data_IF_629719043604
#
_entry.id   IF_629719043604
#
_cell.length_a   1.000
_cell.length_b   1.000
_cell.length_c   1.000
_cell.angle_alpha   90.00
_cell.angle_beta   90.00
_cell.angle_gamma   90.00
#
_symmetry.space_group_name_H-M   'P 1'
#
loop_
_entity.id
_entity.type
_entity.pdbx_description
1 polymer ?
#
# COMPACT_ATOMS: atom_id res chain seq x y z
N UNK A 1 -4.19 4.71 -10.47
CA UNK A 1 -3.89 3.25 -10.79
C UNK A 1 -3.45 2.25 -9.19
N UNK A 2 -2.48 3.21 -8.26
CA UNK A 2 -2.06 2.47 -7.04
C UNK A 2 -3.17 2.69 -6.20
N UNK A 3 -4.18 3.98 -6.27
CA UNK A 3 -5.07 4.26 -4.94
C UNK A 3 -6.20 2.91 -5.28
N UNK A 4 -6.58 2.48 -6.66
CA UNK A 4 -7.64 2.17 -6.57
C UNK A 4 -7.44 0.49 -6.08
N UNK A 5 -5.99 0.05 -6.66
CA UNK A 5 -5.23 -1.23 -6.15
C UNK A 5 -4.96 -1.56 -4.86
N UNK A 6 -5.08 -0.39 -4.10
CA UNK A 6 -5.04 -0.84 -2.29
C UNK A 6 -6.43 -0.83 -1.88
N UNK A 7 -7.37 0.02 -2.14
CA UNK A 7 -8.51 -0.36 -2.24
C UNK A 7 -9.23 -1.41 -2.45
N UNK A 8 -8.83 -2.32 -3.66
CA UNK A 8 -9.13 -3.75 -3.80
C UNK A 8 -8.57 -4.49 -3.11
N UNK A 9 -7.07 -4.39 -2.82
CA UNK A 9 -6.60 -5.24 -1.81
C UNK A 9 -7.04 -5.11 -0.46
N UNK A 10 -7.37 -3.96 0.20
CA UNK A 10 -8.19 -3.74 1.25
C UNK A 10 -9.40 -4.09 1.65
N UNK A 11 -10.21 -4.25 0.41
CA UNK A 11 -11.53 -4.85 0.54
C UNK A 11 -11.74 -6.37 0.69
N UNK A 12 -10.51 -7.08 -0.42
CA UNK A 12 -10.62 -8.48 -0.18
C UNK A 12 -9.74 -8.95 0.94
N UNK A 13 -9.03 -8.64 1.87
CA UNK A 13 -8.23 -8.99 3.25
C UNK A 13 -9.41 -8.90 4.53
N UNK A 14 -10.55 -7.90 4.30
CA UNK A 14 -11.96 -7.57 4.65
C UNK A 14 -12.59 -9.32 5.35
N UNK A 15 -12.38 -9.88 3.94
CA UNK A 15 -13.55 -11.42 3.83
C UNK A 15 -12.77 -12.28 4.22
N UNK A 16 -12.68 -13.00 5.39
CA UNK A 16 -11.96 -13.92 6.06
C UNK A 16 -11.66 -14.88 4.93
N UNK A 17 -12.65 -15.64 4.42
CA UNK A 17 -12.66 -16.19 3.02
C UNK A 17 -11.21 -16.11 2.01
N UNK A 18 -11.48 -15.01 1.45
CA UNK A 18 -10.30 -14.71 0.87
C UNK A 18 -8.97 -13.84 0.96
N UNK A 19 -9.19 -13.56 2.12
CA UNK A 19 -7.95 -13.90 3.52
C UNK A 19 -6.44 -14.87 3.41
N UNK A 20 -7.28 -16.32 3.47
CA UNK A 20 -6.98 -17.75 3.42
C UNK A 20 -6.76 -17.69 2.05
N UNK A 21 -7.45 -17.63 1.22
CA UNK A 21 -7.17 -17.76 -0.38
C UNK A 21 -5.61 -17.37 -0.72
N UNK A 22 -5.30 -15.79 -0.35
CA UNK A 22 -4.13 -15.19 -0.73
C UNK A 22 -3.49 -15.94 0.14
N UNK A 23 -2.90 -16.90 1.09
CA UNK A 23 -2.22 -17.33 1.98
C UNK A 23 -1.85 -18.18 1.43
N UNK A 24 -3.12 -18.89 0.51
CA UNK A 24 -2.81 -20.55 -0.60
C UNK A 24 -2.34 -20.25 -1.99
N UNK A 25 -1.80 -18.59 -2.07
CA UNK A 25 -1.78 -18.54 -3.38
C UNK A 25 -0.03 -19.43 -4.22
N UNK A 26 0.73 -19.54 -2.92
CA UNK A 26 1.64 -20.20 -3.47
C UNK A 26 1.48 -21.56 -3.57
N UNK A 27 1.01 -22.01 -2.52
CA UNK A 27 0.53 -23.13 -2.83
C UNK A 27 -0.34 -23.64 -4.09
N UNK A 28 -1.31 -22.99 -4.34
CA UNK A 28 -2.42 -23.16 -5.75
C UNK A 28 -0.84 -22.78 -7.01
N UNK A 29 -0.29 -21.94 -6.61
CA UNK A 29 0.41 -22.03 -7.95
C UNK A 29 1.37 -23.20 -8.17
N UNK A 30 2.36 -23.68 -6.92
CA UNK A 30 3.28 -25.01 -6.69
C UNK A 30 2.82 -25.97 -7.38
N UNK A 31 1.15 -26.50 -6.65
CA UNK A 31 -0.07 -27.42 -7.28
C UNK A 31 -0.33 -27.07 -8.62
N UNK A 32 -0.44 -26.29 -9.62
CA UNK A 32 -0.51 -25.95 -10.64
C UNK A 32 0.85 -26.56 -11.86
N UNK A 33 1.26 -26.13 -11.11
CA UNK A 33 3.08 -25.96 -11.57
C UNK A 33 3.43 -27.72 -11.89
N UNK A 34 2.58 -28.28 -10.21
CA UNK A 34 3.39 -29.64 -10.35
C UNK A 34 2.61 -30.63 -11.40
N UNK A 35 0.76 -30.64 -11.35
CA UNK A 35 0.18 -31.13 -12.49
C UNK A 35 0.84 -30.66 -14.07
N UNK A 36 1.19 -29.26 -14.16
CA UNK A 36 2.31 -28.92 -15.77
C UNK A 36 3.14 -29.92 -15.99
N UNK A 37 4.15 -30.44 -14.79
CA UNK A 37 5.13 -31.29 -14.39
C UNK A 37 4.62 -32.73 -14.79
N UNK A 38 3.60 -33.12 -14.19
CA UNK A 38 2.89 -34.75 -14.77
C UNK A 38 2.68 -34.68 -15.95
N UNK A 39 2.16 -33.81 -16.42
CA UNK A 39 1.69 -33.76 -17.89
C UNK A 39 3.10 -34.03 -18.81
N UNK A 40 3.89 -33.30 -18.40
CA UNK A 40 5.14 -33.39 -19.66
C UNK A 40 5.93 -35.11 -19.29
N UNK A 41 6.21 -35.24 -18.17
CA UNK A 41 6.32 -36.54 -17.92
C UNK A 41 6.51 -38.22 -18.16
N UNK A 42 4.65 -37.85 -18.26
CA UNK A 42 3.60 -38.67 -18.16
C UNK A 42 3.54 -39.97 -16.87
N UNK A 43 4.28 -39.21 -15.98
CA UNK A 43 4.10 -39.96 -15.10
C UNK A 43 3.41 -41.22 -14.45
N UNK A 44 1.49 -40.95 -14.96
CA UNK A 44 0.93 -41.05 -14.22
C UNK A 44 -0.40 -41.48 -16.06
N UNK A 45 -0.22 -42.84 -16.05
CA UNK A 45 -1.37 -42.84 -17.39
C UNK A 45 -2.74 -42.28 -17.42
N UNK A 46 -2.96 -41.68 -16.60
CA UNK A 46 -4.49 -40.96 -16.69
C UNK A 46 -4.42 -40.10 -17.99
N UNK A 47 -5.68 -39.42 -18.63
CA UNK A 47 -5.92 -38.79 -19.48
C UNK A 47 -4.48 -37.24 -19.68
N UNK A 48 -3.55 -37.23 -20.37
CA UNK A 48 -2.56 -36.40 -20.37
C UNK A 48 -3.83 -35.05 -20.35
N UNK A 49 -4.07 -34.46 -21.14
CA UNK A 49 -4.96 -33.27 -21.23
C UNK A 49 -6.09 -33.08 -20.17
N UNK A 50 -6.61 -33.53 -19.35
CA UNK A 50 -6.60 -33.06 -17.86
C UNK A 50 -5.85 -32.66 -17.31
N UNK A 51 -4.62 -32.76 -17.04
CA UNK A 51 -3.47 -32.40 -16.08
C UNK A 51 -3.15 -31.19 -16.86
N UNK A 52 -3.01 -31.27 -18.24
CA UNK A 52 -2.53 -29.84 -18.93
C UNK A 52 -3.86 -28.86 -18.36
N UNK A 53 -4.64 -29.31 -18.86
CA UNK A 53 -6.27 -28.18 -18.11
C UNK A 53 -6.04 -27.71 -16.73
N UNK A 54 -6.32 -28.17 -15.57
CA UNK A 54 -6.00 -28.28 -14.47
C UNK A 54 -4.99 -27.74 -13.96
N UNK A 55 -3.61 -28.09 -14.46
CA UNK A 55 -2.84 -27.48 -14.24
C UNK A 55 -2.68 -25.89 -14.64
N UNK A 56 -3.10 -25.83 -15.95
CA UNK A 56 -2.89 -24.46 -16.53
C UNK A 56 -4.11 -23.31 -15.42
N UNK A 57 -4.86 -23.79 -15.26
CA UNK A 57 -6.31 -23.12 -14.48
C UNK A 57 -5.77 -23.14 -13.32
N UNK A 58 -5.08 -23.49 -12.24
CA UNK A 58 -4.06 -23.42 -11.59
C UNK A 58 -3.25 -22.70 -11.55
N UNK A 59 -2.40 -22.37 -12.37
CA UNK A 59 -1.38 -22.08 -12.42
C UNK A 59 -1.60 -20.41 -12.38
N UNK A 60 -3.03 -20.22 -13.81
CA UNK A 60 -3.05 -18.88 -13.98
C UNK A 60 -3.93 -18.16 -13.10
N UNK A 61 -4.59 -18.77 -11.99
CA UNK A 61 -5.41 -18.39 -10.84
C UNK A 61 -3.97 -17.84 -10.12
N UNK A 62 -3.18 -18.34 -9.55
CA UNK A 62 -2.17 -18.21 -8.75
C UNK A 62 -1.60 -17.14 -9.21
N UNK A 63 -1.45 -17.31 -10.43
CA UNK A 63 -0.49 -15.89 -10.81
C UNK A 63 -1.10 -14.52 -11.11
N UNK A 64 -2.51 -14.58 -10.76
CA UNK A 64 -3.79 -13.80 -10.53
C UNK A 64 -3.63 -13.28 -9.18
N UNK A 65 -3.96 -14.30 -8.21
CA UNK A 65 -3.61 -13.89 -7.09
C UNK A 65 -2.72 -12.93 -6.65
N UNK A 66 -1.43 -13.75 -7.12
CA UNK A 66 0.21 -12.90 -6.90
C UNK A 66 -0.35 -11.56 -7.57
N UNK A 67 -0.68 -11.34 -8.27
CA UNK A 67 -0.92 -9.98 -8.99
C UNK A 67 -1.83 -8.88 -8.16
N UNK A 68 -2.84 -9.22 -7.26
CA UNK A 68 -3.91 -8.73 -6.83
C UNK A 68 -2.53 -8.34 -4.73
N UNK A 69 -2.49 -9.62 -4.96
CA UNK A 69 -1.82 -9.45 -3.15
C UNK A 69 -0.22 -8.49 -3.45
N UNK A 70 0.36 -7.96 -4.47
CA UNK A 70 1.48 -6.94 -4.96
C UNK A 70 2.39 -8.06 -4.48
N UNK A 71 2.50 -9.33 -4.33
CA UNK A 71 3.85 -9.59 -4.40
C UNK A 71 4.70 -10.38 -5.48
N UNK A 72 5.52 -8.86 -5.59
CA UNK A 72 6.22 -9.17 -6.84
C UNK A 72 7.34 -10.15 -6.51
N UNK A 73 7.86 -10.99 -5.76
CA UNK A 73 8.51 -11.72 -5.78
C UNK A 73 7.83 -13.06 -6.35
N UNK A 74 6.52 -13.61 -5.83
CA UNK A 74 6.10 -14.68 -6.05
C UNK A 74 5.55 -14.33 -7.89
N UNK A 75 5.68 -13.57 -8.56
CA UNK A 75 4.94 -13.26 -9.38
C UNK A 75 5.70 -13.54 -10.49
N UNK A 76 7.35 -12.74 -9.86
CA UNK A 76 8.88 -12.88 -10.79
C UNK A 76 9.29 -14.20 -10.70
N UNK A 77 8.97 -15.21 -9.94
CA UNK A 77 9.06 -16.41 -9.66
C UNK A 77 8.65 -16.96 -10.35
N UNK A 78 7.37 -16.38 -10.53
CA UNK A 78 6.05 -17.75 -11.10
C UNK A 78 6.10 -17.87 -12.66
N UNK A 79 6.41 -16.12 -13.34
CA UNK A 79 6.31 -15.69 -14.62
C UNK A 79 8.25 -16.38 -15.26
N UNK A 80 9.43 -16.69 -14.76
CA UNK A 80 10.43 -16.58 -14.88
C UNK A 80 10.71 -18.62 -14.76
N UNK A 81 9.65 -19.41 -14.26
CA UNK A 81 9.64 -20.99 -14.45
C UNK A 81 8.60 -21.55 -15.66
N UNK A 82 7.75 -20.57 -15.87
CA UNK A 82 6.80 -20.39 -17.23
C UNK A 82 7.45 -20.40 -18.27
N UNK A 83 8.76 -19.42 -18.37
CA UNK A 83 9.52 -19.08 -19.57
C UNK A 83 10.53 -19.69 -19.77
N UNK A 84 10.94 -20.42 -18.24
CA UNK A 84 12.02 -21.56 -18.61
C UNK A 84 11.47 -23.12 -19.34
N UNK A 85 10.37 -23.34 -18.42
CA UNK A 85 9.93 -24.51 -19.31
C UNK A 85 9.97 -24.41 -20.59
N UNK A 86 9.01 -23.33 -20.56
CA UNK A 86 8.72 -23.19 -22.17
C UNK A 86 9.82 -22.86 -23.22
N UNK A 87 10.85 -22.37 -22.76
CA UNK A 87 12.35 -22.29 -23.43
C UNK A 87 12.91 -24.09 -23.63
N UNK A 88 12.81 -24.87 -22.61
CA UNK A 88 13.23 -25.87 -22.30
C UNK A 88 12.37 -26.63 -23.38
N UNK A 89 11.38 -26.60 -23.71
CA UNK A 89 10.61 -26.78 -24.77
C UNK A 89 10.66 -26.55 -26.10
N UNK A 90 10.90 -25.56 -26.30
CA UNK A 90 11.76 -24.89 -27.67
C UNK A 90 12.81 -25.47 -28.02
N UNK A 91 14.35 -25.53 -26.90
CA UNK A 91 15.11 -26.26 -27.38
C UNK A 91 14.58 -28.00 -27.62
N UNK A 92 14.00 -28.60 -26.54
CA UNK A 92 13.73 -29.91 -27.21
C UNK A 92 12.95 -30.57 -28.50
N UNK A 93 12.01 -29.30 -29.03
CA UNK A 93 11.49 -29.31 -30.49
C UNK A 93 12.50 -29.12 -31.38
N UNK A 94 13.59 -28.19 -31.27
CA UNK A 94 14.05 -28.08 -32.33
C UNK A 94 15.49 -29.05 -32.44
N UNK A 95 15.70 -30.06 -31.30
CA UNK A 95 16.79 -30.90 -31.18
C UNK A 95 15.77 -32.24 -31.78
N UNK A 96 14.46 -32.29 -31.62
CA UNK A 96 13.67 -33.74 -32.03
C UNK A 96 12.96 -33.23 -33.75
N UNK A 97 12.82 -32.05 -34.15
CA UNK A 97 12.79 -31.63 -35.34
C UNK A 97 13.35 -31.91 -36.27
N UNK A 98 14.40 -32.91 -36.50
CA UNK A 98 15.23 -33.17 -37.25
C UNK A 98 13.86 -34.67 -38.03
N UNK A 99 12.89 -35.10 -36.92
CA UNK A 99 11.50 -35.84 -37.82
C UNK A 99 10.36 -34.53 -37.87
N UNK A 100 10.24 -33.60 -38.64
CA UNK A 100 8.61 -33.98 -38.82
C UNK A 100 7.77 -32.77 -37.95
N UNK A 101 8.42 -32.49 -36.90
CA UNK A 101 6.94 -30.95 -36.21
C UNK A 101 7.29 -29.73 -37.13
N UNK A 102 6.88 -29.51 -38.57
CA UNK A 102 6.63 -28.41 -39.27
C UNK A 102 5.13 -28.12 -39.35
N UNK A 103 5.18 -27.14 -38.17
CA UNK A 103 3.62 -26.41 -38.20
C UNK A 103 3.33 -25.50 -36.94
N UNK A 104 2.43 -24.84 -36.54
CA UNK A 104 2.06 -24.32 -35.66
C UNK A 104 2.71 -24.20 -34.24
N UNK A 105 2.58 -25.39 -34.07
CA UNK A 105 2.94 -25.56 -32.86
C UNK A 105 4.62 -25.55 -32.74
N UNK A 106 5.74 -25.81 -33.37
CA UNK A 106 6.97 -25.37 -33.06
C UNK A 106 7.11 -24.55 -32.43
N UNK A 107 6.01 -23.13 -33.05
CA UNK A 107 6.21 -21.89 -32.80
C UNK A 107 5.83 -21.34 -31.71
N UNK A 108 5.01 -21.91 -30.88
CA UNK A 108 3.98 -21.85 -29.82
C UNK A 108 4.75 -21.48 -28.56
N UNK A 109 5.80 -22.41 -28.59
CA UNK A 109 6.24 -22.07 -26.92
C UNK A 109 7.73 -20.87 -26.76
N UNK A 110 7.84 -20.46 -29.00
CA UNK A 110 8.55 -19.29 -28.67
C UNK A 110 7.93 -17.84 -27.89
N UNK A 111 6.58 -18.11 -29.23
CA UNK A 111 5.66 -16.92 -28.02
C UNK A 111 5.59 -16.80 -27.06
N UNK A 112 5.31 -17.80 -26.28
CA UNK A 112 5.15 -18.40 -24.59
C UNK A 112 5.91 -17.45 -24.29
N UNK A 113 7.12 -17.78 -24.68
CA UNK A 113 8.62 -17.18 -24.06
C UNK A 113 8.50 -15.72 -24.23
N UNK A 114 8.26 -15.12 -25.49
CA UNK A 114 8.33 -13.84 -25.59
C UNK A 114 7.24 -12.82 -24.72
N UNK A 115 6.03 -13.53 -24.43
CA UNK A 115 4.80 -12.95 -23.40
C UNK A 115 5.25 -13.31 -22.30
N UNK A 116 6.10 -14.22 -21.79
CA UNK A 116 6.44 -14.54 -20.22
C UNK A 116 7.82 -13.29 -19.82
N UNK A 117 8.70 -13.59 -21.05
CA UNK A 117 9.68 -12.52 -20.48
C UNK A 117 9.30 -10.53 -20.76
N UNK A 118 8.19 -10.23 -21.28
CA UNK A 118 7.29 -9.47 -21.50
C UNK A 118 6.81 -9.03 -20.32
N UNK A 119 6.04 -9.89 -19.77
CA UNK A 119 5.48 -9.84 -18.52
C UNK A 119 6.63 -9.84 -17.34
N UNK A 120 7.41 -10.13 -17.71
CA UNK A 120 8.28 -10.06 -16.16
C UNK A 120 9.49 -8.67 -16.38
N UNK A 121 9.96 -8.01 -17.05
CA UNK A 121 10.07 -7.00 -17.74
C UNK A 121 8.96 -5.58 -17.11
N UNK A 122 8.03 -6.02 -17.02
CA UNK A 122 7.03 -5.31 -16.49
C UNK A 122 6.49 -5.21 -15.32
N UNK A 123 6.96 -6.62 -14.86
CA UNK A 123 7.04 -6.87 -13.24
C UNK A 123 7.78 -6.26 -12.69
N UNK A 124 9.51 -6.42 -13.41
CA UNK A 124 10.74 -5.55 -12.97
C UNK A 124 10.95 -3.94 -12.99
N UNK A 125 9.83 -3.24 -13.77
CA UNK A 125 9.81 -2.38 -13.65
C UNK A 125 8.88 -1.51 -12.70
N UNK A 126 7.76 -2.32 -12.77
CA UNK A 126 6.88 -1.81 -11.36
C UNK A 126 7.62 -2.18 -10.18
N UNK A 127 8.52 -3.02 -9.93
CA UNK A 127 9.36 -3.17 -8.65
C UNK A 127 10.02 -2.04 -8.19
N UNK A 128 10.87 -1.60 -9.41
CA UNK A 128 11.61 -0.27 -9.67
C UNK A 128 10.89 1.09 -9.27
N UNK A 129 10.02 1.30 -9.80
CA UNK A 129 9.12 2.22 -9.57
C UNK A 129 8.54 2.33 -8.01
N UNK A 130 8.54 1.35 -7.67
CA UNK A 130 7.93 0.84 -6.13
C UNK A 130 8.69 1.56 -5.34
N UNK A 131 10.17 1.11 -5.28
CA UNK A 131 11.40 1.19 -4.18
C UNK A 131 11.62 2.81 -4.33
N UNK A 132 11.56 3.08 -5.75
CA UNK A 132 11.83 5.05 -5.77
C UNK A 132 10.71 5.90 -5.30
N UNK A 133 9.51 5.27 -4.87
CA UNK A 133 8.42 6.02 -4.25
C UNK A 133 8.54 6.13 -2.52
N UNK A 134 8.98 4.55 -2.13
CA UNK A 134 9.66 4.40 -1.03
C UNK A 134 10.54 5.51 -0.39
N UNK A 135 11.34 5.38 -1.08
CA UNK A 135 12.72 6.60 -0.96
C UNK A 135 12.25 7.85 -0.63
N UNK A 136 11.57 8.43 -1.60
CA UNK A 136 10.91 9.73 -1.85
C UNK A 136 9.93 10.17 -0.55
N UNK A 137 9.24 8.60 -0.03
CA UNK A 137 8.31 9.13 1.14
C UNK A 137 8.77 8.69 2.13
N UNK A 138 10.21 8.33 2.70
CA UNK A 138 11.17 8.24 3.55
C UNK A 138 11.32 9.55 3.80
N UNK A 139 12.38 10.12 2.61
CA UNK A 139 13.37 11.71 2.73
C UNK A 139 12.28 12.40 2.95
N UNK A 140 10.63 12.54 2.70
CA UNK A 140 9.62 12.97 2.72
C UNK A 140 9.38 13.37 4.15
N UNK A 141 9.31 12.14 4.85
CA UNK A 141 8.94 12.28 6.21
C UNK A 141 10.13 12.69 7.09
N UNK A 142 11.00 12.26 7.18
CA UNK A 142 12.86 12.69 7.17
C UNK A 142 12.95 14.39 7.03
N UNK A 143 12.21 15.19 6.45
CA UNK A 143 11.87 16.63 6.38
C UNK A 143 10.90 16.86 7.08
N UNK A 144 9.55 16.30 7.11
CA UNK A 144 8.70 16.24 8.81
C UNK A 144 9.39 16.50 9.95
N UNK A 145 10.11 15.14 10.37
CA UNK A 145 10.42 15.17 11.28
C UNK A 145 11.93 16.12 12.09
N UNK A 146 12.32 16.69 11.00
CA UNK A 146 13.42 17.64 11.01
C UNK A 146 12.85 19.49 11.07
N UNK A 147 11.79 19.59 10.26
CA UNK A 147 10.91 20.42 10.34
C UNK A 147 10.75 21.13 11.98
N UNK A 148 11.36 22.13 11.97
CA UNK A 148 11.05 22.69 13.78
C UNK A 148 9.62 22.57 14.29
N UNK A 149 9.56 22.23 15.23
CA UNK A 149 8.58 21.58 15.83
C UNK A 149 7.87 23.38 15.76
N UNK A 150 6.74 23.56 14.82
CA UNK A 150 6.18 24.95 15.00
C UNK A 150 5.53 25.19 16.38
N UNK A 151 5.97 25.88 17.06
CA UNK A 151 5.22 25.80 18.47
C UNK A 151 3.67 26.02 17.95
N UNK A 152 3.03 24.64 18.34
CA UNK A 152 1.47 24.80 18.55
C UNK A 152 1.77 26.15 19.96
N UNK A 153 0.34 26.88 19.75
CA UNK A 153 0.60 27.96 20.23
C UNK A 153 0.29 27.61 21.65
N UNK A 154 1.39 27.68 22.26
CA UNK A 154 1.56 27.78 23.84
C UNK A 154 0.70 28.70 24.28
N UNK A 155 -0.55 27.96 25.02
CA UNK A 155 -1.35 28.99 25.15
C UNK A 155 -1.02 30.19 26.90
N UNK A 156 -1.29 31.64 25.67
CA UNK A 156 -0.63 32.34 26.60
C UNK A 156 -0.78 32.24 28.00
N UNK A 157 0.79 32.62 28.82
CA UNK A 157 0.95 32.98 29.74
C UNK A 157 0.77 34.23 29.94
N UNK A 158 0.08 34.79 31.23
CA UNK A 158 -0.29 35.88 31.24
C UNK A 158 0.90 36.15 32.56
N UNK A 159 0.97 37.77 32.77
CA UNK A 159 1.69 38.10 34.08
C UNK A 159 0.81 38.58 35.18
N UNK A 160 0.99 38.30 36.56
CA UNK A 160 0.20 39.00 37.66
C UNK A 160 0.27 40.03 37.52
N UNK A 161 -0.91 40.85 37.72
CA UNK A 161 -0.69 42.16 37.56
C UNK A 161 -0.13 42.75 39.26
N UNK A 162 -0.53 41.80 40.87
CA UNK A 162 0.02 42.02 41.76
C UNK A 162 1.37 41.86 42.07
N UNK A 163 1.92 40.68 41.87
CA UNK A 163 2.94 40.10 41.88
C UNK A 163 3.67 39.62 40.84
N UNK A 164 3.33 39.82 39.85
CA UNK A 164 4.63 39.81 38.14
C UNK A 164 4.78 38.27 38.10
N UNK A 165 4.07 36.97 38.64
CA UNK A 165 4.12 35.92 38.36
C UNK A 165 3.48 35.57 37.45
N UNK A 166 4.09 34.43 36.99
CA UNK A 166 3.48 33.71 35.69
C UNK A 166 2.52 32.97 35.84
N UNK A 167 1.25 33.24 35.08
CA UNK A 167 -0.31 32.96 35.23
C UNK A 167 -0.77 32.01 33.88
N UNK A 168 -1.32 30.99 33.99
CA UNK A 168 -2.00 30.35 32.79
C UNK A 168 -3.04 31.09 32.65
N UNK A 169 -3.25 31.70 31.39
CA UNK A 169 -5.00 31.88 30.59
C UNK A 169 -6.09 31.81 31.32
N UNK A 170 -6.04 30.39 31.82
CA UNK A 170 -7.37 30.14 32.53
C UNK A 170 -7.55 29.94 34.49
N UNK A 171 -6.68 30.69 34.65
CA UNK A 171 -6.34 30.49 36.53
C UNK A 171 -7.43 31.64 36.54
N UNK A 172 -8.27 31.10 37.95
CA UNK A 172 -9.34 32.51 38.97
C UNK A 172 -8.27 33.02 39.41
N UNK A 173 -7.45 32.29 40.24
CA UNK A 173 -6.33 32.88 40.95
C UNK A 173 -4.97 32.41 40.83
N UNK A 174 -4.28 33.56 41.17
CA UNK A 174 -2.93 33.36 41.02
C UNK A 174 -2.18 32.08 42.05
N UNK A 175 -1.69 31.57 41.50
CA UNK A 175 -0.81 30.17 42.41
C UNK A 175 0.18 31.10 43.63
N UNK A 176 1.05 32.07 43.15
CA UNK A 176 2.08 32.82 43.57
C UNK A 176 1.19 33.55 44.55
N UNK A 177 0.40 34.52 44.59
CA UNK A 177 0.03 35.56 45.73
C UNK A 177 -1.50 35.02 45.85
N UNK A 178 -2.19 34.25 45.54
CA UNK A 178 -3.77 33.95 46.17
C UNK A 178 -4.32 34.83 45.89
N UNK A 179 -4.19 36.22 44.76
CA UNK A 179 -5.35 37.06 44.55
C UNK A 179 -5.83 36.60 43.37
N UNK A 180 -7.35 36.77 43.29
CA UNK A 180 -8.45 37.05 41.90
C UNK A 180 -7.78 37.46 40.81
N UNK A 181 -7.56 36.73 39.14
CA UNK A 181 -7.73 37.42 38.67
C UNK A 181 -8.41 38.12 37.47
N UNK A 182 -8.84 38.93 37.02
CA UNK A 182 -10.01 39.96 36.39
C UNK A 182 -10.27 38.58 34.90
N UNK A 183 -11.34 37.93 35.36
CA UNK A 183 -11.21 37.05 34.18
C UNK A 183 -11.51 37.47 32.68
N UNK A 184 -10.23 37.28 32.15
CA UNK A 184 -10.61 37.58 30.51
C UNK A 184 -11.89 37.44 30.03
N UNK A 185 -13.02 37.96 29.77
CA UNK A 185 -13.86 37.10 29.03
C UNK A 185 -13.59 36.68 27.95
N UNK A 186 -14.07 35.51 27.16
CA UNK A 186 -14.41 34.90 25.88
C UNK A 186 -14.92 35.59 24.99
N UNK A 187 -14.78 35.55 23.80
CA UNK A 187 -15.82 35.33 22.79
C UNK A 187 -16.49 34.16 22.31
N UNK A 188 -18.05 33.88 22.82
CA UNK A 188 -18.46 32.37 22.57
C UNK A 188 -18.44 31.94 20.79
N UNK A 189 -17.90 32.66 19.81
CA UNK A 189 -18.04 32.53 18.85
C UNK A 189 -16.63 32.45 18.06
N UNK A 190 -15.74 32.91 18.64
CA UNK A 190 -14.56 32.44 18.50
C UNK A 190 -13.37 32.56 19.09
N UNK A 191 -13.42 32.41 20.25
CA UNK A 191 -12.80 32.13 21.43
C UNK A 191 -11.94 33.02 21.68
N UNK A 192 -11.75 34.04 21.39
CA UNK A 192 -10.98 35.37 21.23
C UNK A 192 -10.75 36.07 22.41
N UNK A 193 -9.63 36.10 23.39
CA UNK A 193 -9.65 37.37 24.26
C UNK A 193 -10.25 38.21 24.06
N UNK A 194 -11.30 38.82 24.80
CA UNK A 194 -12.19 39.85 24.71
C UNK A 194 -11.27 41.04 25.46
N UNK A 195 -10.69 41.79 25.71
CA UNK A 195 -10.32 43.02 26.08
C UNK A 195 -11.77 43.88 27.76
N UNK A 196 -10.52 44.48 28.36
CA UNK A 196 -12.15 45.21 29.72
C UNK A 196 -13.22 46.06 28.90
N UNK A 197 -14.48 45.43 28.93
CA UNK A 197 -15.29 46.25 28.21
C UNK A 197 -15.82 45.90 26.82
N UNK A 198 -15.72 45.03 26.16
CA UNK A 198 -15.85 45.56 24.83
C UNK A 198 -17.63 44.64 24.20
N UNK A 199 -17.91 46.38 23.57
CA UNK A 199 -18.95 45.62 22.63
C UNK A 199 -19.14 45.03 21.95
N UNK A 200 -17.98 44.66 21.28
CA UNK A 200 -17.94 43.83 19.90
C UNK A 200 -16.40 43.37 20.03
N UNK A 201 -16.62 42.19 19.67
CA UNK A 201 -15.45 41.67 19.12
C UNK A 201 -14.63 41.97 18.26
N UNK A 202 -13.32 42.21 18.16
CA UNK A 202 -12.23 43.10 17.18
C UNK A 202 -11.82 41.89 16.22
N UNK A 203 -12.08 40.67 16.67
CA UNK A 203 -11.72 39.60 15.74
C UNK A 203 -12.70 39.30 15.21
N UNK A 204 -13.95 38.85 15.10
CA UNK A 204 -15.12 37.88 14.71
C UNK A 204 -16.10 38.84 14.43
N UNK A 205 -16.14 40.43 15.11
CA UNK A 205 -17.05 41.24 14.87
C UNK A 205 -18.42 40.90 15.48
N UNK A 206 -18.33 39.85 16.76
CA UNK A 206 -20.00 39.49 17.15
C UNK A 206 -20.12 40.10 18.02
N UNK A 207 -21.30 40.69 18.60
CA UNK A 207 -21.73 42.06 19.57
C UNK A 207 -21.70 40.76 21.35
N UNK A 208 -20.55 41.67 22.30
CA UNK A 208 -20.62 40.44 23.15
C UNK A 208 -21.81 41.34 24.06
N UNK A 209 -22.26 40.54 24.73
CA UNK A 209 -23.21 40.79 25.81
C UNK A 209 -22.84 41.24 27.17
N UNK A 210 -22.10 42.49 27.13
CA UNK A 210 -22.11 42.52 28.77
C UNK A 210 -22.90 42.67 29.81
N UNK A 211 -23.33 42.12 30.92
CA UNK A 211 -23.96 41.43 31.95
C UNK A 211 -22.80 42.15 33.25
#
# INVERSE_FOLDING_TARGET
MQDYRRALKDHFESQPLMRNLFMADIILFSVGLLFLLFHEFSIITLNSDVFFALGFWFFWIGIVLSYIKKSDVSLSIGLGLYALLYLVKFIIACVHSAGGYGGFYGFSPLCNVIVALFFLSLSVRESEYYQQYLEQKKALLLLAQRAPKAQEPEQGMIRCPKCDGTIGLNTKFCPHCGNKIPELKRCKQCESPLPENPSFCVICGAKVESE
#
